data_IF_790027263883
#
_entry.id   IF_790027263883
#
_cell.length_a   1.000
_cell.length_b   1.000
_cell.length_c   1.000
_cell.angle_alpha   90.00
_cell.angle_beta   90.00
_cell.angle_gamma   90.00
#
_symmetry.space_group_name_H-M   'P 1'
#
loop_
_entity.id
_entity.type
_entity.pdbx_description
1 polymer ?
#
# COMPACT_ATOMS: atom_id res chain seq x y z
N UNK A 1 -38.10 -23.63 4.35
CA UNK A 1 -38.24 -22.47 4.46
C UNK A 1 -37.20 -21.31 3.21
N UNK A 2 -37.74 -21.24 2.18
CA UNK A 2 -36.96 -20.37 0.80
C UNK A 2 -36.92 -18.96 1.34
N UNK A 3 -35.85 -18.99 1.80
CA UNK A 3 -35.64 -17.33 2.23
C UNK A 3 -34.69 -16.79 1.24
N UNK A 4 -35.87 -15.81 0.65
CA UNK A 4 -35.49 -15.31 -0.95
C UNK A 4 -33.94 -14.72 -0.60
N UNK A 5 -33.00 -14.52 -1.45
CA UNK A 5 -31.75 -13.99 -1.64
C UNK A 5 -31.81 -12.41 -1.66
N UNK A 6 -31.40 -11.57 -0.44
CA UNK A 6 -31.41 -10.00 -0.35
C UNK A 6 -30.78 -9.92 -1.77
N UNK A 7 -31.28 -8.28 -2.05
CA UNK A 7 -31.02 -7.85 -3.54
C UNK A 7 -30.07 -6.55 -3.26
N UNK A 8 -29.04 -6.58 -3.98
CA UNK A 8 -28.32 -5.67 -3.54
C UNK A 8 -28.00 -4.99 -4.16
N UNK A 9 -27.61 -3.33 -4.89
CA UNK A 9 -27.21 -2.62 -5.79
C UNK A 9 -25.86 -1.91 -5.11
N UNK A 10 -24.76 -2.46 -6.34
CA UNK A 10 -23.76 -1.91 -5.88
C UNK A 10 -22.99 -0.89 -6.88
N UNK A 11 -22.75 0.50 -6.59
CA UNK A 11 -22.36 1.70 -7.48
C UNK A 11 -21.01 2.06 -7.94
N UNK A 12 -20.29 1.60 -8.88
CA UNK A 12 -18.82 2.02 -9.13
C UNK A 12 -18.68 1.03 -9.30
N UNK A 13 -17.89 0.48 -10.08
CA UNK A 13 -16.87 -0.95 -10.60
C UNK A 13 -15.05 -1.24 -10.10
N UNK A 14 -15.21 0.02 -9.63
CA UNK A 14 -13.67 0.09 -9.14
C UNK A 14 -13.19 -0.71 -8.11
N UNK A 15 -12.36 -0.80 -7.24
CA UNK A 15 -11.52 -1.67 -6.28
C UNK A 15 -12.42 -1.57 -5.16
N UNK A 16 -12.98 -1.13 -4.67
CA UNK A 16 -13.96 -1.04 -3.50
C UNK A 16 -15.46 -1.89 -3.78
N UNK A 17 -16.18 -1.11 -5.32
CA UNK A 17 -17.08 -1.85 -5.30
C UNK A 17 -17.01 -3.25 -5.67
N UNK A 18 -16.11 -3.48 -6.61
CA UNK A 18 -15.51 -5.12 -7.06
C UNK A 18 -15.66 -5.96 -5.78
N UNK A 19 -14.86 -5.55 -4.72
CA UNK A 19 -14.12 -5.72 -3.38
C UNK A 19 -15.78 -6.13 -2.83
N UNK A 20 -16.83 -5.21 -2.54
CA UNK A 20 -17.89 -5.41 -2.24
C UNK A 20 -18.79 -6.15 -2.78
N UNK A 21 -18.88 -6.46 -4.18
CA UNK A 21 -19.53 -7.33 -5.08
C UNK A 21 -19.09 -8.86 -4.66
N UNK A 22 -18.18 -9.55 -5.12
CA UNK A 22 -17.02 -10.65 -4.56
C UNK A 22 -17.51 -10.89 -3.33
N UNK A 23 -17.12 -10.27 -2.14
CA UNK A 23 -17.34 -10.42 -1.12
C UNK A 23 -19.33 -10.53 -0.64
N UNK A 24 -19.86 -10.40 -1.09
CA UNK A 24 -21.45 -10.51 -1.05
C UNK A 24 -21.95 -11.78 -2.00
N UNK A 25 -21.60 -11.89 -3.12
CA UNK A 25 -22.17 -13.13 -3.96
C UNK A 25 -22.86 -13.91 -3.79
N UNK A 26 -21.72 -14.51 -2.42
CA UNK A 26 -22.90 -15.87 -2.32
C UNK A 26 -23.82 -15.96 -1.05
N UNK A 27 -24.13 -14.56 -0.94
CA UNK A 27 -25.24 -14.02 0.17
C UNK A 27 -26.71 -13.07 -0.40
N UNK A 28 -25.94 -12.85 -1.53
CA UNK A 28 -27.13 -11.82 -1.88
C UNK A 28 -27.14 -12.33 -3.42
N UNK A 29 -28.17 -11.34 -4.04
CA UNK A 29 -28.13 -11.10 -5.45
C UNK A 29 -27.68 -9.74 -5.80
N UNK A 30 -26.83 -9.58 -6.69
CA UNK A 30 -26.04 -8.43 -6.71
C UNK A 30 -25.94 -7.79 -7.81
N UNK A 31 -26.70 -6.62 -8.16
CA UNK A 31 -26.67 -5.72 -9.47
C UNK A 31 -25.31 -5.06 -9.89
N UNK A 32 -23.98 -5.09 -9.95
CA UNK A 32 -23.36 -4.19 -9.85
C UNK A 32 -23.19 -3.18 -11.25
N UNK A 33 -23.36 -1.70 -11.28
CA UNK A 33 -23.02 -0.51 -11.98
C UNK A 33 -22.25 0.05 -12.27
N UNK A 34 -21.88 0.33 -13.20
CA UNK A 34 -20.42 1.03 -13.85
C UNK A 34 -20.77 2.29 -14.06
N UNK A 35 -20.47 3.43 -14.40
CA UNK A 35 -20.95 4.61 -14.99
C UNK A 35 -19.49 5.05 -16.72
N UNK A 36 -18.28 3.83 -16.33
CA UNK A 36 -17.59 4.19 -17.50
C UNK A 36 -18.00 2.85 -18.12
N UNK A 37 -16.89 2.74 -19.31
CA UNK A 37 -16.98 1.45 -20.33
C UNK A 37 -16.18 0.33 -19.77
N UNK A 38 -15.11 0.59 -19.15
CA UNK A 38 -14.36 -0.17 -18.52
C UNK A 38 -14.40 -0.07 -17.16
N UNK A 39 -14.94 -1.55 -16.23
CA UNK A 39 -14.42 -1.54 -14.89
C UNK A 39 -12.68 -1.52 -14.27
N UNK A 40 -12.67 -1.20 -13.08
CA UNK A 40 -11.59 -0.76 -12.31
C UNK A 40 -11.09 0.51 -12.14
N UNK A 41 -11.88 1.18 -12.15
CA UNK A 41 -11.85 2.86 -11.85
C UNK A 41 -10.32 3.53 -11.79
N UNK A 42 -9.73 3.79 -11.22
CA UNK A 42 -8.74 4.81 -11.41
C UNK A 42 -7.69 3.67 -11.39
N UNK A 43 -7.19 2.31 -11.39
CA UNK A 43 -6.41 1.41 -11.37
C UNK A 43 -7.21 0.77 -12.92
N UNK A 44 -6.14 0.81 -14.07
CA UNK A 44 -6.89 0.35 -14.89
C UNK A 44 -5.77 0.42 -16.01
N UNK A 45 -5.54 -0.69 -16.87
CA UNK A 45 -5.26 -0.19 -17.95
C UNK A 45 -5.64 0.35 -19.38
N UNK A 46 -4.77 1.24 -19.93
CA UNK A 46 -5.13 2.21 -21.27
C UNK A 46 -4.80 0.86 -22.23
N UNK A 47 -5.28 0.77 -23.57
CA UNK A 47 -4.53 0.78 -24.87
C UNK A 47 -3.61 1.22 -25.06
N UNK A 48 -2.10 1.34 -25.31
CA UNK A 48 -0.77 1.56 -25.95
C UNK A 48 -1.04 2.35 -27.57
N UNK A 49 -1.13 3.38 -27.86
CA UNK A 49 -1.53 3.89 -28.95
C UNK A 49 0.45 3.74 -29.74
N UNK A 50 0.61 3.14 -30.32
CA UNK A 50 1.68 2.97 -31.56
C UNK A 50 2.87 2.68 -31.00
N UNK A 51 3.44 3.03 -29.87
CA UNK A 51 4.39 2.63 -28.89
C UNK A 51 5.33 2.12 -28.63
N UNK A 52 4.91 0.95 -29.21
CA UNK A 52 4.90 -0.20 -29.03
C UNK A 52 4.99 -1.45 -27.70
N UNK A 53 4.05 -0.90 -26.83
CA UNK A 53 3.62 -1.24 -25.63
C UNK A 53 2.22 -1.74 -26.31
N UNK A 54 1.92 -2.73 -25.24
CA UNK A 54 0.62 -3.66 -25.79
C UNK A 54 -0.23 -2.91 -24.65
N UNK A 55 0.48 -2.26 -23.32
CA UNK A 55 -0.76 -1.58 -22.85
C UNK A 55 0.43 -0.25 -22.17
N UNK A 56 -0.39 0.40 -21.38
CA UNK A 56 0.38 1.05 -20.53
C UNK A 56 -1.24 1.23 -18.89
N UNK A 57 -0.19 2.05 -18.15
CA UNK A 57 -1.24 1.67 -17.05
C UNK A 57 -1.58 3.03 -16.62
N UNK A 58 -2.76 3.69 -16.10
CA UNK A 58 -3.08 5.12 -16.12
C UNK A 58 -2.77 5.65 -15.19
N UNK A 59 -1.82 4.90 -14.37
CA UNK A 59 -1.06 5.74 -13.54
C UNK A 59 -0.55 4.72 -12.18
N UNK A 60 0.41 5.36 -11.48
CA UNK A 60 1.81 4.16 -11.03
C UNK A 60 1.27 3.58 -10.21
N UNK A 61 0.64 2.06 -10.12
CA UNK A 61 -0.23 1.25 -9.36
C UNK A 61 0.56 -0.03 -8.90
N UNK A 62 1.74 0.79 -7.37
CA UNK A 62 2.07 -0.04 -6.71
C UNK A 62 1.33 -0.56 -5.29
N UNK A 63 1.93 -1.86 -5.34
CA UNK A 63 1.55 -2.61 -4.28
C UNK A 63 1.99 -3.23 -3.42
N UNK A 64 2.17 -2.29 -1.93
CA UNK A 64 3.13 -2.78 -0.97
C UNK A 64 2.36 -4.31 -0.24
N UNK A 65 3.41 -4.88 -0.37
CA UNK A 65 3.36 -6.09 0.46
C UNK A 65 2.31 -6.33 1.99
N UNK A 66 2.09 -5.50 2.70
CA UNK A 66 1.28 -5.13 3.70
C UNK A 66 -0.59 -5.25 2.94
N UNK A 67 -1.01 -5.27 2.05
CA UNK A 67 -2.12 -5.05 1.40
C UNK A 67 -2.63 -6.16 1.21
N UNK A 68 -2.58 -7.01 2.41
CA UNK A 68 -3.19 -8.51 2.67
C UNK A 68 -4.91 -8.92 2.04
N UNK A 69 -5.75 -7.35 2.67
CA UNK A 69 -7.17 -7.64 1.68
C UNK A 69 -6.96 -7.67 0.33
N UNK A 70 -5.86 -7.00 -0.66
CA UNK A 70 -5.96 -7.52 -1.84
C UNK A 70 -5.58 -8.60 -2.64
N UNK A 71 -4.48 -9.49 -1.88
CA UNK A 71 -4.10 -10.58 -1.93
C UNK A 71 -5.04 -11.88 -1.63
N UNK A 72 -6.06 -11.70 -0.72
CA UNK A 72 -7.31 -12.22 -0.20
C UNK A 72 -8.31 -12.58 -1.48
N UNK A 73 -8.60 -11.08 -1.97
CA UNK A 73 -9.45 -11.12 -2.57
C UNK A 73 -9.02 -11.60 -3.79
N UNK A 74 -7.88 -11.47 -4.85
CA UNK A 74 -7.58 -12.17 -5.54
C UNK A 74 -7.57 -13.26 -5.54
N UNK A 75 -7.23 -13.97 -4.07
CA UNK A 75 -7.48 -15.49 -4.05
C UNK A 75 -8.82 -16.36 -4.43
N UNK A 76 -9.61 -15.33 -3.31
CA UNK A 76 -10.95 -15.35 -3.50
C UNK A 76 -11.47 -15.64 -5.32
N UNK A 77 -11.27 -14.72 -6.07
CA UNK A 77 -11.05 -14.72 -7.64
C UNK A 77 -10.59 -16.05 -8.48
N UNK A 78 -9.61 -16.56 -7.35
CA UNK A 78 -9.08 -17.32 -8.37
C UNK A 78 -7.99 -17.36 -9.11
N UNK A 79 -7.13 -15.81 -8.48
CA UNK A 79 -6.16 -14.80 -9.08
C UNK A 79 -5.20 -15.31 -8.27
N UNK A 80 -3.96 -16.39 -8.58
CA UNK A 80 -2.56 -16.02 -7.77
C UNK A 80 -1.94 -14.64 -8.05
N UNK A 81 -1.53 -13.74 -6.49
CA UNK A 81 -0.74 -12.95 -6.61
C UNK A 81 0.41 -13.28 -7.11
N UNK A 82 1.26 -14.28 -7.07
CA UNK A 82 2.65 -14.34 -7.89
C UNK A 82 2.57 -14.61 -9.60
N UNK A 83 1.51 -15.16 -9.98
CA UNK A 83 1.27 -14.89 -11.13
C UNK A 83 0.80 -13.34 -11.85
N UNK A 84 0.24 -12.53 -11.21
CA UNK A 84 -0.25 -10.96 -11.25
C UNK A 84 0.76 -10.12 -11.26
N UNK A 85 1.89 -10.78 -10.03
CA UNK A 85 2.89 -9.02 -9.52
C UNK A 85 4.21 -9.47 -10.25
N UNK A 86 4.57 -8.50 -10.33
CA UNK A 86 5.96 -8.51 -10.56
C UNK A 86 6.49 -7.85 -9.05
N UNK A 87 7.05 -9.13 -8.22
CA UNK A 87 7.39 -8.68 -7.05
C UNK A 87 9.24 -8.06 -6.95
N UNK A 88 9.22 -7.12 -6.32
CA UNK A 88 10.50 -6.76 -6.58
C UNK A 88 10.96 -6.39 -5.10
N UNK A 89 12.40 -6.62 -4.63
CA UNK A 89 12.38 -6.22 -2.77
C UNK A 89 12.44 -4.25 -2.86
N UNK A 90 11.75 -3.60 -1.56
CA UNK A 90 11.27 -2.27 -1.53
C UNK A 90 12.65 -1.57 -1.57
N UNK A 91 12.97 -0.69 -2.77
CA UNK A 91 13.81 0.26 -2.64
C UNK A 91 13.80 1.61 -2.17
N UNK A 92 14.36 2.58 -1.59
CA UNK A 92 14.21 3.23 -1.07
C UNK A 92 15.69 4.35 -1.71
N UNK A 93 14.75 5.28 -2.74
CA UNK A 93 16.06 6.28 -3.15
C UNK A 93 15.71 7.63 -3.00
N UNK A 94 16.16 8.79 -2.41
CA UNK A 94 16.58 10.05 -2.52
C UNK A 94 17.90 10.51 -3.41
N UNK A 95 17.57 11.44 -4.46
CA UNK A 95 18.83 11.71 -4.91
C UNK A 95 19.55 12.61 -3.88
N UNK A 96 20.80 12.38 -4.09
CA UNK A 96 21.97 13.08 -2.64
C UNK A 96 21.59 12.74 -1.20
N UNK A 97 20.34 11.70 -1.29
CA UNK A 97 19.82 11.50 0.55
C UNK A 97 20.14 10.14 0.61
N UNK A 98 18.95 9.58 1.66
CA UNK A 98 19.01 8.11 2.24
C UNK A 98 18.24 7.42 1.15
N UNK A 99 18.96 6.15 0.80
CA UNK A 99 19.06 4.95 0.41
C UNK A 99 19.74 3.90 0.54
N UNK A 100 18.47 3.22 0.40
CA UNK A 100 18.38 1.54 1.14
C UNK A 100 18.02 0.78 0.06
N UNK A 101 18.35 -0.97 0.13
CA UNK A 101 17.22 -1.43 -0.44
C UNK A 101 17.10 -2.72 0.84
N UNK A 102 15.98 -3.53 0.72
CA UNK A 102 15.67 -4.10 1.77
C UNK A 102 16.56 -5.50 0.82
N UNK A 103 16.65 -6.42 2.10
CA UNK A 103 17.42 -7.98 1.90
C UNK A 103 16.24 -8.96 1.64
N UNK A 104 16.41 -9.78 0.92
CA UNK A 104 15.90 -11.31 1.08
C UNK A 104 16.12 -12.21 2.06
N UNK A 105 15.40 -11.11 3.57
CA UNK A 105 15.39 -12.10 4.78
C UNK A 105 13.33 -11.51 5.06
N UNK A 106 13.45 -12.36 6.03
CA UNK A 106 11.72 -12.68 6.65
C UNK A 106 11.61 -11.25 7.20
N UNK A 107 10.71 -10.95 7.84
CA UNK A 107 9.96 -10.00 8.56
C UNK A 107 10.45 -10.01 10.29
N UNK A 108 11.08 -9.03 10.49
CA UNK A 108 11.45 -7.69 10.43
C UNK A 108 12.51 -7.43 9.93
N UNK A 109 13.49 -8.73 9.95
CA UNK A 109 14.92 -8.61 9.15
C UNK A 109 15.52 -7.82 8.00
N UNK A 110 14.54 -8.25 7.27
CA UNK A 110 14.88 -7.67 5.75
C UNK A 110 14.90 -5.83 5.81
N UNK A 111 13.99 -5.21 6.93
CA UNK A 111 14.12 -4.18 6.96
C UNK A 111 15.24 -3.58 8.04
N UNK A 112 14.98 -4.11 8.80
CA UNK A 112 16.75 -4.18 10.06
C UNK A 112 17.79 -3.61 9.10
N UNK A 113 17.98 -4.65 8.42
CA UNK A 113 19.61 -5.10 7.95
C UNK A 113 19.16 -3.88 6.66
N UNK A 114 18.29 -3.42 6.06
CA UNK A 114 18.31 -2.41 5.01
C UNK A 114 18.74 -1.01 5.86
N UNK A 115 18.22 -0.60 6.81
CA UNK A 115 18.49 0.43 7.37
C UNK A 115 20.02 0.26 7.80
N UNK A 116 20.42 -0.82 8.65
CA UNK A 116 21.91 -0.41 8.96
C UNK A 116 22.98 -0.30 7.66
N UNK A 117 22.43 -0.83 6.45
CA UNK A 117 23.26 -0.72 5.55
C UNK A 117 23.11 0.77 4.73
N UNK A 118 21.81 1.68 4.87
CA UNK A 118 21.33 2.43 4.40
C UNK A 118 22.72 3.54 4.02
N UNK A 119 22.33 4.06 3.11
CA UNK A 119 23.38 5.06 2.19
C UNK A 119 23.28 6.54 2.99
N UNK A 120 24.31 7.58 3.08
CA UNK A 120 23.73 8.64 3.52
C UNK A 120 22.94 9.18 4.68
N UNK A 121 23.32 8.36 5.65
CA UNK A 121 22.73 8.17 7.16
C UNK A 121 23.84 7.99 8.20
N UNK A 122 23.69 8.94 8.72
CA UNK A 122 25.02 8.58 9.87
C UNK A 122 24.32 7.60 10.85
N UNK A 123 25.51 6.93 11.34
CA UNK A 123 24.75 5.93 12.27
C UNK A 123 23.57 6.01 13.56
N UNK A 124 23.90 7.23 14.10
CA UNK A 124 23.20 7.58 15.14
C UNK A 124 21.33 8.14 14.62
N UNK A 125 21.53 8.74 13.23
CA UNK A 125 20.12 8.79 12.77
C UNK A 125 19.20 7.57 12.31
N UNK A 126 20.21 6.20 11.86
CA UNK A 126 20.13 4.69 11.33
C UNK A 126 19.15 3.90 12.61
N UNK A 127 19.71 4.40 13.81
CA UNK A 127 19.33 3.92 15.33
C UNK A 127 18.45 4.54 15.76
N UNK A 128 17.95 6.10 15.14
CA UNK A 128 16.60 6.61 15.86
C UNK A 128 15.62 6.15 14.84
N UNK A 129 15.65 6.13 13.36
CA UNK A 129 15.30 5.60 12.45
C UNK A 129 14.41 4.23 13.15
N UNK A 130 15.21 3.35 13.35
CA UNK A 130 14.82 2.06 14.44
C UNK A 130 13.72 2.16 14.87
N UNK A 131 14.30 2.97 16.27
CA UNK A 131 13.73 3.37 17.28
C UNK A 131 12.04 3.83 17.58
N UNK A 132 11.92 4.77 15.81
CA UNK A 132 10.95 5.73 15.81
C UNK A 132 9.74 4.67 15.32
N UNK A 133 10.71 3.62 14.27
CA UNK A 133 9.43 2.62 13.51
C UNK A 133 9.07 1.16 14.42
N UNK A 134 9.79 0.94 15.74
CA UNK A 134 9.41 0.39 16.32
C UNK A 134 8.60 0.86 17.63
N UNK A 135 8.92 2.38 17.95
CA UNK A 135 7.29 2.60 18.71
C UNK A 135 6.18 2.91 18.20
N UNK A 136 6.42 3.18 16.70
CA UNK A 136 5.35 3.46 16.07
C UNK A 136 4.44 2.08 15.65
N UNK A 137 5.23 1.13 15.53
CA UNK A 137 4.61 0.04 15.77
C UNK A 137 3.83 -0.86 16.97
N UNK A 138 4.40 -0.69 18.03
CA UNK A 138 4.16 -0.66 19.70
C UNK A 138 2.94 0.59 19.74
N UNK A 139 2.72 1.64 19.35
CA UNK A 139 1.82 2.61 19.46
C UNK A 139 0.48 2.13 18.81
N UNK A 140 0.64 1.77 17.52
CA UNK A 140 -0.27 1.26 16.60
C UNK A 140 -1.25 -0.23 17.12
N UNK A 141 -0.07 -1.08 17.72
CA UNK A 141 -0.73 -2.04 18.44
C UNK A 141 -1.84 -1.78 19.78
N UNK A 142 -1.44 -0.60 20.29
CA UNK A 142 -1.93 -0.57 21.63
C UNK A 142 -2.89 0.34 22.28
N UNK A 143 -2.90 1.45 21.30
CA UNK A 143 -3.15 2.64 21.24
C UNK A 143 -4.85 2.87 20.80
N UNK A 144 -5.65 2.70 21.49
CA UNK A 144 -7.73 3.44 20.83
C UNK A 144 -7.81 4.92 20.78
N UNK A 145 -6.92 6.12 20.57
CA UNK A 145 -6.69 7.29 20.62
C UNK A 145 -6.37 7.53 19.16
N UNK A 146 -7.03 8.19 18.55
CA UNK A 146 -6.39 8.56 17.05
C UNK A 146 -5.55 9.97 17.40
N UNK A 147 -4.62 9.73 16.55
CA UNK A 147 -3.59 10.62 16.40
C UNK A 147 -2.58 10.90 15.28
N UNK A 148 -2.68 12.45 14.62
CA UNK A 148 -2.44 12.78 13.64
C UNK A 148 -0.99 12.30 13.67
N UNK A 149 0.00 11.62 12.00
CA UNK A 149 1.49 11.90 12.21
C UNK A 149 1.99 12.22 12.30
N UNK A 150 1.57 13.69 12.05
CA UNK A 150 2.75 15.17 12.06
C UNK A 150 2.86 15.25 14.14
N UNK A 151 1.40 15.16 14.57
CA UNK A 151 1.39 15.48 16.29
C UNK A 151 2.49 14.12 16.84
N UNK A 152 2.47 12.68 15.99
CA UNK A 152 3.04 11.41 16.80
C UNK A 152 4.57 12.24 16.35
N UNK A 153 5.13 12.15 15.46
CA UNK A 153 6.38 12.44 14.58
C UNK A 153 7.00 13.85 15.66
N UNK A 154 6.22 14.34 15.89
CA UNK A 154 6.37 15.77 17.06
C UNK A 154 6.86 15.31 18.33
N UNK A 155 6.39 14.62 18.87
CA UNK A 155 6.25 13.74 19.75
C UNK A 155 7.94 13.12 20.36
N UNK A 156 8.21 12.32 19.05
CA UNK A 156 9.32 11.79 19.19
C UNK A 156 10.47 12.15 18.60
N UNK A 157 10.22 14.05 18.37
CA UNK A 157 11.40 14.77 18.34
C UNK A 157 11.98 14.00 17.01
N UNK A 158 11.27 13.94 15.78
CA UNK A 158 11.89 13.38 14.46
C UNK A 158 12.79 14.50 14.17
N UNK A 159 14.00 14.22 13.75
CA UNK A 159 15.29 14.92 13.06
C UNK A 159 14.53 15.72 11.57
N UNK A 160 14.73 17.05 11.35
CA UNK A 160 13.99 17.31 10.14
C UNK A 160 14.89 16.58 9.11
N UNK A 161 15.99 15.83 8.75
CA UNK A 161 16.49 15.12 7.84
C UNK A 161 15.80 14.06 7.75
N UNK A 162 15.43 12.97 9.16
CA UNK A 162 15.14 12.07 8.91
C UNK A 162 13.25 12.39 8.35
N UNK A 163 12.60 13.59 8.86
CA UNK A 163 11.15 13.91 8.45
C UNK A 163 11.39 14.14 6.97
N UNK A 164 12.07 14.49 6.13
CA UNK A 164 12.03 14.89 4.82
C UNK A 164 13.17 13.82 4.07
N UNK A 165 13.11 13.19 4.14
CA UNK A 165 14.25 11.82 3.58
C UNK A 165 13.40 10.38 4.19
N UNK A 166 12.85 10.89 4.96
CA UNK A 166 11.98 9.43 4.88
C UNK A 166 10.98 9.54 5.77
N UNK A 167 9.93 10.33 6.54
CA UNK A 167 8.55 10.26 6.99
C UNK A 167 7.87 10.81 5.83
N UNK A 168 8.29 12.03 5.46
CA UNK A 168 7.58 12.44 4.60
C UNK A 168 7.15 11.75 3.39
N UNK A 169 7.92 11.56 2.77
CA UNK A 169 7.86 10.37 1.43
C UNK A 169 6.93 9.18 1.52
N UNK A 170 6.78 8.71 3.08
CA UNK A 170 6.22 7.57 3.37
C UNK A 170 5.16 7.77 3.33
N UNK A 171 4.82 8.93 4.15
CA UNK A 171 3.42 9.36 4.23
C UNK A 171 2.76 10.29 3.54
N UNK A 172 3.37 10.29 2.55
CA UNK A 172 2.53 10.92 0.99
C UNK A 172 2.27 9.71 0.23
N UNK A 173 3.14 8.80 -0.10
CA UNK A 173 2.93 7.72 -0.86
C UNK A 173 2.32 6.53 0.18
N UNK A 174 1.86 6.69 1.39
CA UNK A 174 0.59 5.60 1.89
C UNK A 174 -0.56 6.22 2.12
N UNK A 175 -0.60 7.25 2.38
CA UNK A 175 -2.04 7.89 2.99
C UNK A 175 -2.14 8.84 1.88
N UNK A 176 -1.38 9.40 0.91
CA UNK A 176 -1.98 10.34 -0.13
C UNK A 176 -2.44 11.62 -0.04
N UNK A 177 -1.87 12.39 1.37
CA UNK A 177 -1.89 13.39 2.45
C UNK A 177 -0.68 14.09 2.67
N UNK A 178 -0.31 15.50 2.76
CA UNK A 178 0.72 16.24 3.41
C UNK A 178 0.56 15.77 5.08
N UNK A 179 2.24 16.26 5.34
CA UNK A 179 2.23 16.05 6.47
C UNK A 179 1.49 17.25 7.56
#
# INVERSE_FOLDING_TARGET
>A
MNTKRPKIVVIGAGWAGLSAAVSLIHRADISLFEAGRQAGGRARAIAGKDDGFSFLDNGQHILLGAYHGVQTLMQHIGVQPESAFLRQPLRWYIHEGLQFQTASLPAPWHLLVAILRAKNLSFSLKIKLLSDMSALRRWAAHHKTDLTVAKWLRTRNVPRSLLGQFWQPLVWGALNTPL
#
